data_IF_663978008103
#
_entry.id   IF_663978008103
#
_cell.length_a   1.000
_cell.length_b   1.000
_cell.length_c   1.000
_cell.angle_alpha   90.00
_cell.angle_beta   90.00
_cell.angle_gamma   90.00
#
_symmetry.space_group_name_H-M   'P 1'
#
loop_
_entity.id
_entity.type
_entity.pdbx_description
1 polymer ?
#
# COMPACT_ATOMS: atom_id res chain seq x y z
N UNK A 1 -5.57 11.20 -6.40
CA UNK A 1 -7.10 11.35 -6.15
C UNK A 1 -7.56 9.53 -5.51
N UNK A 2 -8.15 9.75 -4.46
CA UNK A 2 -8.60 8.35 -3.43
C UNK A 2 -10.10 8.16 -3.78
N UNK A 3 -10.47 6.96 -3.80
CA UNK A 3 -12.31 6.98 -4.57
C UNK A 3 -12.66 5.70 -3.06
N UNK A 4 -13.41 6.62 -2.56
CA UNK A 4 -14.48 5.61 -1.70
C UNK A 4 -15.89 5.24 -1.68
N UNK A 5 -16.11 4.23 -1.50
CA UNK A 5 -17.89 3.83 -1.96
C UNK A 5 -18.22 2.99 -0.87
N UNK A 6 -19.66 3.91 -0.61
CA UNK A 6 -20.47 3.24 0.37
C UNK A 6 -21.76 2.88 -1.06
N UNK A 7 -22.57 2.17 -0.71
CA UNK A 7 -23.72 1.21 -1.43
C UNK A 7 -24.20 2.07 -2.38
N UNK A 8 -24.67 3.69 -1.56
CA UNK A 8 -25.33 4.66 -2.67
C UNK A 8 -24.67 5.86 -2.72
N UNK A 9 -23.27 5.97 -2.52
CA UNK A 9 -22.71 7.01 -2.39
C UNK A 9 -21.30 7.08 -2.42
N UNK A 10 -20.43 7.92 -3.11
CA UNK A 10 -18.94 8.28 -3.00
C UNK A 10 -18.00 9.50 -2.54
N UNK A 11 -17.09 9.20 -2.08
CA UNK A 11 -16.12 10.58 -1.92
C UNK A 11 -15.18 10.26 -2.83
N UNK A 12 -14.56 11.08 -3.09
CA UNK A 12 -13.23 11.97 -3.71
C UNK A 12 -12.46 12.32 -2.64
N UNK A 13 -11.25 11.95 -2.16
CA UNK A 13 -10.13 12.85 -1.67
C UNK A 13 -8.68 12.95 -2.54
N UNK A 14 -8.75 14.18 -2.55
CA UNK A 14 -7.49 14.58 -3.05
C UNK A 14 -6.57 15.56 -2.52
N UNK A 15 -5.49 15.42 -2.44
CA UNK A 15 -3.87 15.41 -2.40
C UNK A 15 -3.40 16.49 -3.00
N UNK A 16 -3.71 17.63 -2.81
CA UNK A 16 -2.53 19.09 -3.43
C UNK A 16 -1.55 19.09 -3.03
N UNK A 17 -0.34 19.57 -3.90
CA UNK A 17 0.71 19.97 -3.09
C UNK A 17 1.76 21.47 -3.52
N UNK A 18 1.88 22.53 -3.20
CA UNK A 18 3.37 22.89 -4.46
C UNK A 18 4.35 22.55 -4.30
N UNK A 19 4.83 22.32 -5.03
CA UNK A 19 6.05 21.48 -5.49
C UNK A 19 6.88 21.59 -4.24
N UNK A 20 7.60 21.11 -3.78
CA UNK A 20 8.65 20.09 -2.65
C UNK A 20 8.09 20.64 -1.35
N UNK A 21 6.59 20.84 -0.91
CA UNK A 21 6.18 20.74 0.28
C UNK A 21 6.07 19.27 0.88
N UNK A 22 6.31 19.59 2.08
CA UNK A 22 5.61 18.31 2.90
C UNK A 22 4.55 17.88 3.72
N UNK A 23 3.68 19.12 3.39
CA UNK A 23 2.19 19.79 4.00
C UNK A 23 1.10 19.50 2.56
N UNK A 24 0.11 18.90 2.48
CA UNK A 24 -0.46 18.75 1.47
C UNK A 24 -2.21 19.29 1.98
N UNK A 25 -2.48 20.12 0.41
CA UNK A 25 -3.84 20.66 0.99
C UNK A 25 -4.92 19.43 0.88
N UNK A 26 -5.88 19.13 1.39
CA UNK A 26 -6.79 18.09 0.92
C UNK A 26 -8.43 18.61 0.77
N UNK A 27 -8.51 18.31 -0.43
CA UNK A 27 -9.77 18.23 -0.83
C UNK A 27 -10.56 17.21 -0.93
N UNK A 28 -12.23 17.50 -0.72
CA UNK A 28 -13.42 16.14 -0.16
C UNK A 28 -14.11 16.66 -1.28
N UNK A 29 -14.33 15.52 -2.11
CA UNK A 29 -16.02 15.82 -2.86
C UNK A 29 -16.46 14.69 -2.17
N UNK A 30 -18.06 14.89 -2.17
CA UNK A 30 -18.94 14.07 -1.68
C UNK A 30 -19.70 14.41 -2.93
N UNK A 31 -20.63 13.73 -3.14
CA UNK A 31 -21.63 13.28 -4.42
C UNK A 31 -23.02 14.04 -4.02
N UNK A 32 -22.95 14.18 -2.66
CA UNK A 32 -24.31 14.75 -2.04
C UNK A 32 -23.96 15.92 -1.63
N UNK A 33 -22.78 16.47 -1.48
CA UNK A 33 -22.54 18.10 -0.89
C UNK A 33 -22.45 18.60 -2.37
N UNK A 34 -21.81 18.16 -3.21
CA UNK A 34 -21.65 18.86 -4.98
C UNK A 34 -20.29 19.45 -4.96
N UNK A 35 -19.91 20.55 -4.41
CA UNK A 35 -18.72 21.01 -4.32
C UNK A 35 -17.62 20.32 -4.03
N UNK A 36 -16.67 20.58 -4.05
CA UNK A 36 -15.26 20.46 -3.99
C UNK A 36 -14.84 21.08 -2.69
N UNK A 37 -14.76 20.85 -1.29
CA UNK A 37 -14.42 21.15 -0.17
C UNK A 37 -12.83 21.46 0.40
N UNK A 38 -12.25 22.04 0.95
CA UNK A 38 -10.91 22.44 1.46
C UNK A 38 -11.09 21.95 2.48
N UNK A 39 -10.39 20.99 3.12
CA UNK A 39 -10.09 20.88 4.65
C UNK A 39 -9.53 22.34 5.40
N UNK A 40 -9.57 22.55 6.25
CA UNK A 40 -8.86 23.29 7.01
C UNK A 40 -7.38 22.79 7.15
N UNK A 41 -7.30 21.39 7.82
CA UNK A 41 -5.79 20.92 8.28
C UNK A 41 -4.91 20.47 6.65
N UNK A 42 -3.61 20.86 6.71
CA UNK A 42 -3.18 20.20 6.01
C UNK A 42 -2.48 18.73 6.18
N UNK A 43 -2.58 17.77 5.20
CA UNK A 43 -1.55 16.68 5.52
C UNK A 43 -0.81 16.84 5.58
N UNK A 44 0.50 16.36 7.14
CA UNK A 44 1.56 16.64 6.63
C UNK A 44 2.21 14.87 6.18
N UNK A 45 3.04 14.69 4.86
CA UNK A 45 3.54 13.98 4.71
C UNK A 45 4.74 13.40 5.49
N UNK A 46 5.23 14.20 6.31
CA UNK A 46 7.33 14.42 6.59
C UNK A 46 8.31 14.87 5.33
N UNK A 47 9.08 14.21 5.48
CA UNK A 47 10.37 14.40 4.83
C UNK A 47 10.51 13.33 4.15
N UNK A 48 9.56 12.13 3.75
CA UNK A 48 10.02 10.80 2.46
C UNK A 48 8.76 11.32 2.00
N UNK A 49 8.93 10.78 0.35
CA UNK A 49 7.61 10.79 -0.79
C UNK A 49 7.10 9.60 -0.19
N UNK A 50 5.81 10.09 -0.32
CA UNK A 50 4.51 8.60 -0.06
C UNK A 50 3.81 8.37 -1.03
N UNK A 51 3.57 7.04 -1.60
CA UNK A 51 3.11 6.65 -2.22
C UNK A 51 1.52 6.62 -2.45
N UNK A 52 1.08 7.49 -3.27
CA UNK A 52 -0.22 8.05 -3.36
C UNK A 52 -0.96 7.48 -4.17
N UNK A 53 0.00 6.57 -5.04
CA UNK A 53 -0.99 5.64 -6.44
C UNK A 53 -0.88 4.26 -5.79
N UNK A 54 -0.98 4.14 -4.31
CA UNK A 54 -1.37 2.84 -3.97
C UNK A 54 -2.09 3.05 -2.47
N UNK A 55 -2.40 3.63 -2.03
CA UNK A 55 -3.20 4.07 -1.10
C UNK A 55 -4.36 2.72 -0.32
N UNK A 56 -4.15 2.55 0.78
CA UNK A 56 -5.00 1.43 1.51
C UNK A 56 -6.44 2.26 2.16
N UNK A 57 -7.27 2.10 2.03
CA UNK A 57 -8.54 2.23 2.82
C UNK A 57 -8.93 0.79 4.02
N UNK A 58 -8.59 1.18 4.71
CA UNK A 58 -8.91 0.36 5.95
C UNK A 58 -9.49 1.07 7.21
N UNK A 59 -11.06 0.19 7.93
CA UNK A 59 -11.89 0.93 9.11
C UNK A 59 -11.45 2.77 8.93
N UNK A 60 -12.19 3.27 7.44
CA UNK A 60 -12.47 4.25 7.40
C UNK A 60 -11.10 5.23 7.89
N UNK A 61 -9.89 4.86 7.45
CA UNK A 61 -8.57 5.39 7.37
C UNK A 61 -7.77 5.33 6.47
N UNK A 62 -6.80 6.06 5.33
CA UNK A 62 -6.20 5.68 4.58
C UNK A 62 -5.05 6.18 4.57
N UNK A 63 -4.34 5.12 4.63
CA UNK A 63 -2.71 4.49 4.84
C UNK A 63 -1.94 5.03 3.63
N UNK A 64 -1.05 5.75 3.55
CA UNK A 64 0.23 5.76 2.43
C UNK A 64 1.57 5.52 3.28
N UNK A 65 2.13 4.20 2.48
CA UNK A 65 3.45 4.29 2.46
C UNK A 65 4.75 5.00 1.97
N UNK A 66 5.33 5.05 2.97
CA UNK A 66 6.42 6.03 2.66
C UNK A 66 7.88 5.28 1.41
N UNK A 67 8.22 6.09 0.47
CA UNK A 67 9.24 5.37 -0.32
C UNK A 67 10.28 4.99 0.37
N UNK A 68 11.61 4.31 0.19
CA UNK A 68 12.28 3.32 0.58
C UNK A 68 14.07 4.07 0.05
N UNK A 69 13.81 5.36 -0.91
CA UNK A 69 15.19 6.01 -1.49
C UNK A 69 16.20 6.69 -0.63
N UNK A 70 17.52 6.51 -0.71
CA UNK A 70 18.67 7.02 0.07
C UNK A 70 18.90 8.01 -0.13
N UNK A 71 17.79 9.00 -0.73
CA UNK A 71 18.12 10.55 -0.14
C UNK A 71 18.29 11.32 0.50
N UNK A 72 17.89 10.37 1.90
CA UNK A 72 17.72 10.80 3.36
C UNK A 72 19.69 9.89 3.83
N UNK A 73 20.06 11.48 4.46
CA UNK A 73 21.30 11.35 4.97
C UNK A 73 20.96 10.41 6.57
N UNK A 74 22.44 9.71 7.13
CA UNK A 74 22.06 8.86 8.04
C UNK A 74 21.24 8.82 9.44
N UNK A 75 21.97 10.36 9.54
CA UNK A 75 21.06 11.15 10.59
C UNK A 75 19.94 11.15 10.95
N UNK A 76 19.17 11.38 9.70
CA UNK A 76 17.86 12.06 9.36
C UNK A 76 17.01 10.49 10.27
N UNK A 77 16.03 11.08 11.13
CA UNK A 77 14.99 10.68 12.20
C UNK A 77 13.59 10.15 11.00
N UNK A 78 13.48 10.67 9.53
CA UNK A 78 12.71 9.97 8.91
C UNK A 78 13.70 8.74 7.92
N UNK A 79 15.11 8.74 8.13
CA UNK A 79 15.48 7.76 7.14
C UNK A 79 14.84 6.27 6.97
N UNK A 80 14.27 5.96 8.10
CA UNK A 80 13.37 4.90 7.66
C UNK A 80 11.98 4.69 7.66
N UNK A 81 11.41 3.61 6.53
CA UNK A 81 9.96 3.83 5.94
C UNK A 81 8.84 3.83 7.05
N UNK A 82 8.22 4.71 6.88
CA UNK A 82 6.69 4.78 7.98
C UNK A 82 5.47 4.49 6.96
N UNK A 83 4.49 4.31 7.35
CA UNK A 83 3.09 4.34 7.00
C UNK A 83 2.23 5.49 7.87
N UNK A 84 2.30 6.61 6.69
CA UNK A 84 0.94 7.44 7.50
C UNK A 84 -0.35 7.31 6.85
N UNK A 85 -0.96 7.60 7.91
CA UNK A 85 -2.70 7.40 7.72
C UNK A 85 -3.17 8.88 8.17
N UNK A 86 -4.38 8.74 7.40
CA UNK A 86 -5.93 10.02 7.36
C UNK A 86 -6.80 9.22 7.68
N UNK A 87 -7.41 9.95 8.65
CA UNK A 87 -8.70 9.19 8.95
C UNK A 87 -9.79 10.01 8.39
N UNK A 88 -10.77 9.49 7.76
CA UNK A 88 -11.75 9.93 6.99
C UNK A 88 -12.86 10.20 7.67
N UNK A 89 -12.96 11.56 8.29
CA UNK A 89 -14.42 11.91 9.33
C UNK A 89 -15.41 12.13 8.54
N UNK A 90 -16.64 12.07 8.61
CA UNK A 90 -17.69 11.88 8.19
C UNK A 90 -18.68 13.54 8.62
N UNK A 91 -17.89 14.11 9.34
CA UNK A 91 -18.33 15.09 10.06
C UNK A 91 -17.71 16.62 9.33
N UNK A 92 -18.71 17.60 9.11
CA UNK A 92 -18.89 18.45 8.54
C UNK A 92 -18.32 20.02 9.71
N UNK A 93 -17.95 18.76 10.90
CA UNK A 93 -17.63 19.71 12.22
C UNK A 93 -16.01 20.24 11.86
N UNK A 94 -16.34 21.61 11.77
CA UNK A 94 -15.29 22.61 12.37
C UNK A 94 -14.51 22.07 13.06
N UNK A 95 -13.10 22.01 13.52
CA UNK A 95 -12.47 22.27 14.85
C UNK A 95 -12.27 21.03 15.56
N UNK A 96 -12.00 19.66 15.12
CA UNK A 96 -11.27 18.76 15.59
C UNK A 96 -9.79 18.91 14.85
N UNK A 97 -8.51 18.85 14.83
CA UNK A 97 -7.04 18.63 14.31
C UNK A 97 -6.96 17.28 13.95
N UNK A 98 -7.07 17.37 12.39
CA UNK A 98 -6.53 15.49 12.11
C UNK A 98 -5.38 15.23 11.87
N UNK A 99 -4.93 14.87 12.97
CA UNK A 99 -3.31 15.15 13.40
C UNK A 99 -3.44 13.66 12.72
N UNK A 100 -2.23 13.99 11.69
CA UNK A 100 -1.38 13.13 10.81
C UNK A 100 -0.53 11.76 11.92
N UNK A 101 -1.11 10.85 11.78
CA UNK A 101 -0.37 9.97 12.53
C UNK A 101 0.60 9.00 11.62
N UNK A 102 1.49 8.20 12.52
CA UNK A 102 2.35 7.42 12.02
C UNK A 102 2.04 6.15 12.91
N UNK A 103 1.85 4.97 11.71
CA UNK A 103 2.01 3.46 11.70
C UNK A 103 3.45 3.18 11.79
N UNK A 104 4.12 2.62 12.62
CA UNK A 104 6.00 2.13 12.33
C UNK A 104 5.52 0.91 11.61
N UNK A 105 6.27 0.87 10.49
CA UNK A 105 6.74 -0.78 10.15
C UNK A 105 7.66 -1.44 11.09
N UNK A 106 7.79 -2.72 10.95
CA UNK A 106 8.18 -3.39 11.62
C UNK A 106 10.05 -2.78 11.59
N UNK A 107 10.71 -3.74 12.80
CA UNK A 107 11.78 -3.45 12.58
C UNK A 107 12.94 -3.75 11.82
N UNK A 108 12.28 -4.96 11.65
CA UNK A 108 13.35 -6.24 10.65
C UNK A 108 12.82 -5.87 9.04
N UNK A 109 11.47 -5.29 8.94
CA UNK A 109 11.27 -4.28 7.53
C UNK A 109 12.37 -3.36 7.30
N UNK A 110 12.74 -2.44 8.30
CA UNK A 110 13.55 -1.16 8.42
C UNK A 110 14.63 -1.24 8.16
N UNK A 111 15.64 -2.45 8.47
CA UNK A 111 16.72 -2.89 8.19
C UNK A 111 17.37 -3.39 6.43
N UNK A 112 17.84 -2.44 5.96
CA UNK A 112 18.53 -2.09 4.40
C UNK A 112 17.21 -2.07 3.48
N UNK A 113 16.45 -0.71 3.90
CA UNK A 113 15.40 -0.37 3.71
C UNK A 113 16.00 0.24 2.05
N UNK A 114 17.21 1.28 2.35
CA UNK A 114 18.29 1.47 1.57
C UNK A 114 18.78 1.62 0.56
N UNK A 115 18.66 -0.41 0.28
CA UNK A 115 19.16 -0.79 -0.77
C UNK A 115 18.46 -0.83 -2.04
N UNK A 116 18.51 -0.33 -3.32
CA UNK A 116 18.31 -0.50 -4.56
C UNK A 116 17.04 -1.28 -4.90
N UNK A 117 17.10 -2.68 -4.36
CA UNK A 117 16.46 -3.38 -4.80
C UNK A 117 15.46 -3.80 -3.49
N UNK A 118 15.09 -2.74 -3.15
CA UNK A 118 14.03 -2.79 -1.55
C UNK A 118 12.71 -2.18 -2.19
N UNK A 119 11.80 -3.00 -2.34
CA UNK A 119 10.50 -2.38 -2.63
C UNK A 119 9.62 -2.74 -1.29
N UNK A 120 9.06 -2.07 -0.88
CA UNK A 120 7.98 -1.85 0.49
C UNK A 120 6.41 -1.32 -0.08
N UNK A 121 5.00 -2.29 0.07
CA UNK A 121 4.18 -1.53 -0.74
C UNK A 121 3.07 -2.04 0.67
N UNK A 122 2.29 -1.32 0.93
CA UNK A 122 1.10 -2.07 1.69
C UNK A 122 -0.21 -2.49 1.05
N UNK A 123 -1.02 -3.32 1.39
CA UNK A 123 -2.02 -3.66 0.56
C UNK A 123 -3.15 -4.34 1.88
N UNK A 124 -4.74 -4.39 2.05
CA UNK A 124 -5.69 -4.04 2.52
C UNK A 124 -5.83 -6.19 2.62
N UNK A 125 -6.06 -6.43 4.12
CA UNK A 125 -6.29 -8.04 4.19
C UNK A 125 -7.66 -7.80 4.57
N UNK A 126 -8.39 -9.15 4.10
CA UNK A 126 -10.00 -9.38 4.56
C UNK A 126 -11.00 -8.68 3.99
N UNK A 127 -11.72 -9.44 3.31
CA UNK A 127 -13.10 -9.66 3.20
C UNK A 127 -13.63 -11.15 3.71
N UNK A 128 -13.16 -12.18 3.83
CA UNK A 128 -13.62 -13.53 3.82
C UNK A 128 -13.56 -14.04 5.34
N UNK A 129 -13.28 -13.36 6.21
CA UNK A 129 -13.40 -13.30 7.97
C UNK A 129 -14.21 -12.30 9.02
N UNK A 130 -14.52 -11.31 8.08
CA UNK A 130 -15.26 -10.02 9.09
C UNK A 130 -13.97 -9.21 9.19
N UNK A 131 -12.65 -9.27 9.96
CA UNK A 131 -11.78 -8.73 10.00
C UNK A 131 -10.96 -7.94 9.06
N UNK A 132 -10.83 -6.47 8.80
CA UNK A 132 -10.05 -6.16 8.00
C UNK A 132 -8.77 -5.44 8.83
N UNK A 133 -7.03 -5.98 7.83
CA UNK A 133 -5.94 -5.70 8.32
C UNK A 133 -5.33 -4.85 7.70
N UNK A 134 -3.71 -4.56 7.58
CA UNK A 134 -2.91 -4.26 6.62
C UNK A 134 -2.21 -5.10 6.12
N UNK A 135 -1.69 -5.48 5.08
CA UNK A 135 -0.57 -6.25 4.81
C UNK A 135 0.97 -5.08 4.61
N UNK A 136 1.98 -5.64 5.10
CA UNK A 136 3.12 -4.70 4.44
C UNK A 136 4.05 -5.94 3.97
N UNK A 137 4.35 -5.81 2.20
CA UNK A 137 4.94 -6.78 1.60
C UNK A 137 6.06 -5.76 1.65
N UNK A 138 7.56 -6.64 1.55
CA UNK A 138 9.05 -6.25 1.14
C UNK A 138 9.08 -6.99 0.33
N UNK A 139 10.11 -6.55 -0.67
CA UNK A 139 10.57 -7.19 -1.92
C UNK A 139 12.09 -6.96 -1.77
N UNK A 140 13.39 -7.53 -1.47
CA UNK A 140 14.76 -7.01 -0.95
C UNK A 140 15.95 -8.30 -1.48
N UNK A 141 16.74 -7.74 -2.53
CA UNK A 141 17.83 -9.02 -3.01
C UNK A 141 16.90 -10.20 -3.55
N UNK A 142 15.55 -10.26 -3.97
CA UNK A 142 14.69 -11.34 -4.50
C UNK A 142 14.31 -11.87 -3.21
N UNK A 143 14.09 -11.41 -2.08
CA UNK A 143 13.84 -12.20 -0.78
C UNK A 143 12.01 -11.40 -0.67
N UNK A 144 10.94 -12.08 -0.86
CA UNK A 144 9.96 -11.89 -0.48
C UNK A 144 9.87 -11.86 1.29
N UNK A 145 9.07 -10.82 1.82
CA UNK A 145 8.79 -10.70 3.53
C UNK A 145 7.83 -10.30 2.74
N UNK A 146 6.51 -10.97 3.83
CA UNK A 146 5.27 -10.51 4.32
C UNK A 146 4.86 -10.00 6.09
N UNK A 147 4.33 -9.16 6.36
CA UNK A 147 3.86 -8.93 7.62
C UNK A 147 2.27 -8.39 7.83
N UNK A 148 1.43 -9.08 8.66
CA UNK A 148 0.15 -8.62 8.94
C UNK A 148 0.25 -7.45 10.02
N UNK A 149 -0.18 -6.88 10.06
CA UNK A 149 -0.78 -5.57 11.59
C UNK A 149 -1.68 -6.31 12.00
N UNK A 150 -1.54 -6.95 13.20
CA UNK A 150 -1.48 -7.66 14.73
C UNK A 150 -2.30 -6.53 15.40
N UNK A 151 -2.33 -5.11 15.62
CA UNK A 151 -2.81 -4.71 16.76
C UNK A 151 -2.45 -2.93 16.40
N UNK A 152 -3.02 -1.97 15.84
CA UNK A 152 -2.90 -0.94 15.51
C UNK A 152 -2.51 -0.20 16.27
N UNK A 153 -2.94 0.37 17.45
CA UNK A 153 -2.43 1.37 18.68
C UNK A 153 -0.82 0.82 18.75
N UNK A 154 -0.48 -0.04 18.90
CA UNK A 154 1.08 -0.47 19.44
C UNK A 154 2.23 -0.54 18.40
N UNK A 155 1.18 -0.40 17.22
CA UNK A 155 1.80 -0.84 15.82
C UNK A 155 2.44 -2.01 15.34
N UNK A 156 2.21 -3.27 15.89
CA UNK A 156 2.73 -4.75 15.91
C UNK A 156 2.07 -5.54 14.93
N UNK A 157 3.00 -6.22 14.80
CA UNK A 157 3.25 -6.87 13.40
C UNK A 157 3.48 -8.57 13.31
N UNK A 158 3.40 -9.47 12.68
CA UNK A 158 3.37 -10.66 12.45
C UNK A 158 4.29 -11.18 11.50
N UNK A 159 4.79 -11.48 11.27
CA UNK A 159 5.52 -12.05 10.04
C UNK A 159 4.91 -13.39 9.69
N UNK A 160 4.34 -13.36 8.60
CA UNK A 160 3.91 -14.16 7.94
C UNK A 160 4.47 -15.42 7.02
N UNK A 161 5.03 -14.48 5.83
CA UNK A 161 6.05 -15.06 5.08
C UNK A 161 7.25 -14.46 4.87
N UNK A 162 8.49 -15.28 4.78
CA UNK A 162 9.16 -15.11 4.22
C UNK A 162 10.39 -16.05 3.62
N UNK A 163 10.49 -15.94 1.92
CA UNK A 163 11.00 -16.63 0.65
C UNK A 163 11.82 -16.13 0.06
N UNK A 164 12.71 -17.09 -0.39
CA UNK A 164 13.71 -16.67 -1.76
C UNK A 164 12.65 -16.73 -3.08
N UNK A 165 12.93 -15.41 -3.84
CA UNK A 165 12.11 -15.86 -5.30
C UNK A 165 12.39 -17.40 -5.58
N UNK A 166 13.96 -17.73 -5.77
CA UNK A 166 14.28 -18.97 -6.33
C UNK A 166 13.38 -20.12 -5.42
N UNK A 167 13.24 -19.91 -4.21
CA UNK A 167 12.99 -20.85 -3.32
C UNK A 167 11.23 -20.81 -3.33
N UNK A 168 10.62 -20.40 -4.15
CA UNK A 168 9.01 -20.33 -4.50
C UNK A 168 8.75 -21.09 -5.54
N UNK A 169 9.59 -22.19 -5.97
CA UNK A 169 9.56 -23.06 -7.35
C UNK A 169 9.14 -22.49 -8.44
N UNK A 170 9.93 -21.39 -8.88
CA UNK A 170 9.98 -20.91 -10.26
C UNK A 170 10.12 -21.79 -11.02
N UNK A 171 10.19 -21.65 -12.55
CA UNK A 171 10.65 -22.24 -13.21
C UNK A 171 11.48 -21.47 -14.27
N UNK A 172 12.04 -20.19 -13.76
CA UNK A 172 12.63 -19.23 -14.64
C UNK A 172 13.92 -19.24 -14.30
N UNK A 173 14.77 -19.22 -14.87
CA UNK A 173 16.42 -19.22 -13.94
C UNK A 173 16.51 -17.30 -13.57
N UNK A 174 17.11 -17.03 -12.58
CA UNK A 174 17.66 -15.77 -12.48
C UNK A 174 16.11 -14.71 -12.25
N UNK A 175 14.81 -15.09 -12.05
CA UNK A 175 13.52 -14.56 -12.16
C UNK A 175 13.86 -12.77 -11.70
N UNK A 176 13.16 -11.76 -12.50
CA UNK A 176 13.74 -10.49 -11.96
C UNK A 176 11.80 -9.97 -11.86
N UNK A 177 12.05 -9.50 -10.74
CA UNK A 177 10.55 -9.22 -10.30
C UNK A 177 10.22 -8.01 -10.63
N UNK A 178 9.42 -7.85 -11.60
CA UNK A 178 8.72 -6.39 -12.60
C UNK A 178 7.87 -5.55 -11.65
N UNK A 179 7.10 -6.58 -10.85
CA UNK A 179 5.42 -6.01 -9.97
C UNK A 179 5.17 -6.85 -9.17
N UNK A 180 4.75 -6.30 -7.86
CA UNK A 180 3.76 -7.34 -6.97
C UNK A 180 2.83 -6.67 -6.36
N UNK A 181 1.55 -7.64 -5.94
CA UNK A 181 0.25 -6.92 -5.50
C UNK A 181 -0.05 -8.02 -4.28
N UNK A 182 -0.90 -8.01 -3.42
CA UNK A 182 -1.90 -9.00 -3.06
C UNK A 182 -3.23 -8.53 -3.47
N UNK A 183 -3.78 -10.09 -4.38
CA UNK A 183 -4.92 -10.14 -4.90
C UNK A 183 -5.73 -11.34 -3.83
N UNK A 184 -7.09 -11.17 -3.68
CA UNK A 184 -7.71 -12.15 -2.68
C UNK A 184 -7.15 -13.08 -1.65
N UNK A 185 -6.18 -12.17 -1.54
CA UNK A 185 -5.48 -12.50 -0.33
C UNK A 185 -4.03 -13.73 -0.62
N UNK A 186 -3.80 -13.69 -1.99
CA UNK A 186 -2.15 -14.01 -2.29
C UNK A 186 -1.44 -13.15 -2.84
N UNK A 187 -0.19 -13.38 -2.50
CA UNK A 187 0.95 -12.59 -3.37
C UNK A 187 0.65 -12.90 -4.44
N UNK A 188 0.62 -11.96 -5.73
CA UNK A 188 0.58 -12.34 -6.95
C UNK A 188 2.08 -11.33 -7.17
N UNK A 189 2.38 -11.65 -8.32
CA UNK A 189 4.01 -10.87 -8.82
C UNK A 189 4.03 -11.20 -10.60
N UNK A 190 4.60 -9.95 -11.04
CA UNK A 190 5.05 -10.06 -12.37
C UNK A 190 6.63 -10.53 -12.32
N UNK A 191 7.30 -11.16 -13.42
CA UNK A 191 8.51 -11.42 -13.86
C UNK A 191 8.61 -10.84 -15.54
N UNK A 192 9.70 -11.17 -15.84
CA UNK A 192 9.50 -10.30 -17.44
C UNK A 192 8.77 -10.75 -18.16
N UNK A 193 7.68 -11.72 -18.02
CA UNK A 193 7.34 -12.72 -18.95
C UNK A 193 6.10 -13.08 -18.81
N UNK A 194 6.18 -13.55 -17.28
CA UNK A 194 5.34 -14.32 -16.53
C UNK A 194 4.38 -13.91 -15.08
N UNK A 195 3.21 -14.19 -15.37
CA UNK A 195 2.51 -13.59 -13.97
C UNK A 195 2.28 -14.87 -13.22
N UNK A 196 2.34 -14.82 -11.65
CA UNK A 196 2.58 -15.70 -10.67
C UNK A 196 1.74 -15.21 -9.71
N UNK A 197 0.96 -16.83 -9.12
CA UNK A 197 0.22 -16.55 -7.84
C UNK A 197 1.14 -17.15 -6.71
N UNK A 198 1.09 -16.98 -5.68
CA UNK A 198 1.63 -17.40 -4.20
C UNK A 198 0.98 -17.13 -3.06
N UNK A 199 0.06 -18.47 -2.49
CA UNK A 199 -0.45 -18.74 -1.74
C UNK A 199 0.05 -17.65 -0.30
N UNK A 200 -0.52 -17.03 0.57
CA UNK A 200 -0.70 -16.77 1.73
C UNK A 200 -1.42 -17.27 2.51
N UNK A 201 -2.21 -17.88 2.66
CA UNK A 201 -3.25 -18.55 3.93
C UNK A 201 -4.12 -19.70 2.65
N UNK A 202 -4.53 -20.49 3.92
CA UNK A 202 -5.37 -21.97 3.66
C UNK A 202 -4.86 -23.18 2.67
N UNK A 203 -5.43 -23.45 1.89
CA UNK A 203 -5.59 -24.60 0.97
C UNK A 203 -3.98 -24.39 0.11
N UNK A 204 -4.08 -23.37 -0.24
CA UNK A 204 -2.62 -23.28 -1.03
C UNK A 204 -1.72 -22.44 -0.26
N UNK A 205 -1.67 -22.45 0.63
CA UNK A 205 -0.42 -21.90 1.75
C UNK A 205 1.22 -22.31 0.94
N UNK A 206 1.99 -21.12 0.49
CA UNK A 206 3.29 -21.50 -0.21
C UNK A 206 3.61 -22.66 -1.79
N UNK A 207 2.18 -22.44 -2.22
CA UNK A 207 1.88 -23.10 -3.43
C UNK A 207 1.96 -21.72 -4.54
N UNK A 208 2.80 -22.35 -5.10
CA UNK A 208 3.40 -20.93 -6.34
C UNK A 208 2.41 -21.49 -7.80
N UNK A 209 1.54 -20.53 -8.35
CA UNK A 209 0.74 -21.09 -10.03
C UNK A 209 1.31 -20.25 -10.54
N UNK A 210 1.28 -20.55 -11.83
CA UNK A 210 1.52 -19.50 -13.31
C UNK A 210 -0.25 -18.70 -13.28
N UNK A 211 -0.30 -17.99 -13.29
CA UNK A 211 -1.73 -17.09 -14.16
C UNK A 211 -1.63 -17.08 -15.69
N UNK A 212 -0.49 -16.45 -15.89
CA UNK A 212 -0.86 -16.16 -17.43
C UNK A 212 0.85 -15.90 -17.90
N UNK A 213 1.41 -15.63 -19.52
CA UNK A 213 2.13 -15.06 -20.19
C UNK A 213 1.53 -13.53 -20.06
N UNK A 214 2.64 -12.77 -20.22
CA UNK A 214 2.57 -11.66 -20.61
C UNK A 214 3.14 -10.96 -21.47
N UNK A 215 2.84 -9.66 -22.16
CA UNK A 215 3.63 -9.12 -23.64
C UNK A 215 4.57 -8.02 -22.67
N UNK A 216 4.28 -7.49 -21.95
CA UNK A 216 4.64 -5.94 -20.77
C UNK A 216 6.26 -5.60 -21.05
N UNK A 217 6.90 -4.98 -22.24
CA UNK A 217 8.01 -4.91 -22.00
C UNK A 217 8.19 -3.82 -21.09
N UNK A 218 7.18 -3.34 -20.29
CA UNK A 218 7.51 -2.12 -19.56
C UNK A 218 8.58 -2.62 -18.39
N UNK A 219 9.42 -1.53 -17.75
CA UNK A 219 10.52 -1.74 -16.49
C UNK A 219 9.72 -2.50 -15.68
N UNK A 220 8.52 -1.49 -14.65
CA UNK A 220 7.37 -2.26 -14.08
C UNK A 220 6.10 -2.43 -14.39
N UNK A 221 6.03 -3.64 -13.99
CA UNK A 221 4.49 -4.41 -14.04
C UNK A 221 3.56 -3.46 -12.90
N UNK A 222 2.24 -3.02 -13.43
CA UNK A 222 1.68 -2.92 -11.79
C UNK A 222 -0.14 -3.33 -12.27
N UNK A 223 -0.18 -4.22 -11.05
CA UNK A 223 -1.65 -4.55 -10.70
C UNK A 223 -2.48 -3.68 -10.69
N UNK A 224 -3.67 -3.12 -11.24
CA UNK A 224 -4.98 -2.66 -11.06
C UNK A 224 -5.62 -3.89 -10.84
N UNK A 225 -6.44 -3.56 -9.52
CA UNK A 225 -7.46 -4.41 -9.52
C UNK A 225 -8.92 -3.87 -10.17
N UNK A 226 -9.74 -4.75 -10.63
CA UNK A 226 -10.63 -3.94 -11.52
C UNK A 226 -11.72 -4.36 -10.61
N UNK A 227 -12.57 -3.64 -9.96
CA UNK A 227 -14.07 -3.99 -9.58
C UNK A 227 -15.15 -3.75 -10.53
N UNK A 228 -15.67 -4.38 -10.54
CA UNK A 228 -16.65 -4.20 -11.85
C UNK A 228 -18.29 -3.66 -10.91
N UNK A 229 -17.39 -2.74 -10.13
CA UNK A 229 -18.52 -2.07 -9.51
C UNK A 229 -19.10 -0.65 -10.37
N UNK A 230 -18.45 -0.50 -11.22
CA UNK A 230 -19.33 0.83 -12.26
C UNK A 230 -20.57 -0.03 -13.35
N UNK A 231 -21.40 0.27 -12.24
CA UNK A 231 -22.94 0.02 -12.63
C UNK A 231 -23.15 0.79 -14.00
N UNK A 232 -23.57 0.20 -15.27
CA UNK A 232 -23.82 1.30 -16.09
C UNK A 232 -24.54 2.36 -15.67
N UNK A 233 -24.57 3.34 -16.57
CA UNK A 233 -25.50 4.49 -16.12
C UNK A 233 -26.72 4.59 -16.77
#
# INVERSE_FOLDING_TARGET
MTLECDSDDYRLIFFDNEDWSSHFDCHVYSHKQGPWSLRKNRFFARSRNLKFDMPVICNGVIHFISDCYGYLTEDSTYLRPYIMYYEITNDDVEDESVETKILRVPKEARRGSHDDSCHMNIFKWGKVTGYQTIYLVRLRKRVFTVWILTNYESSSWRMIMKVRVKGMGLVEQNPVIKGFTILNGDLVFATKKKVYTYGLTSEKYMVLSKICEHGCDSRFVRFVPYSDTLRPC
#
